data_IF_795011863354
#
_entry.id   IF_795011863354
#
_cell.length_a   1.000
_cell.length_b   1.000
_cell.length_c   1.000
_cell.angle_alpha   90.00
_cell.angle_beta   90.00
_cell.angle_gamma   90.00
#
_symmetry.space_group_name_H-M   'P 1'
#
loop_
_entity.id
_entity.type
_entity.pdbx_description
1 polymer ?
#
# COMPACT_ATOMS: atom_id res chain seq x y z
N UNK A 1 -8.07 8.00 5.76
CA UNK A 1 -8.02 7.16 4.77
C UNK A 1 -7.85 5.59 5.88
N UNK A 2 -7.71 5.30 6.96
CA UNK A 2 -7.04 4.74 7.74
C UNK A 2 -8.80 3.61 7.98
N UNK A 3 -10.08 4.75 8.38
CA UNK A 3 -10.98 4.10 8.61
C UNK A 3 -11.84 3.13 7.51
N UNK A 4 -11.47 3.58 6.35
CA UNK A 4 -11.85 3.50 4.86
C UNK A 4 -11.02 2.20 4.41
N UNK A 5 -10.00 1.92 4.71
CA UNK A 5 -9.28 0.49 4.46
C UNK A 5 -9.85 -0.44 5.45
N UNK A 6 -10.03 -0.40 6.89
CA UNK A 6 -10.23 -1.05 7.84
C UNK A 6 -11.38 -1.54 7.50
N UNK A 7 -12.85 -0.90 7.18
CA UNK A 7 -13.69 -1.01 6.96
C UNK A 7 -13.94 -2.21 5.45
N UNK A 8 -13.14 -1.91 4.64
CA UNK A 8 -12.63 -2.26 3.21
C UNK A 8 -12.05 -3.48 3.65
N UNK A 9 -11.18 -3.75 4.62
CA UNK A 9 -10.29 -5.44 4.20
C UNK A 9 -11.52 -6.21 5.04
N UNK A 10 -12.53 -5.77 6.32
CA UNK A 10 -13.79 -6.53 6.37
C UNK A 10 -13.18 -7.79 7.47
N UNK A 11 -13.54 -9.08 7.20
CA UNK A 11 -12.87 -10.27 7.72
C UNK A 11 -11.76 -10.31 7.52
N UNK A 12 -10.95 -10.10 6.66
CA UNK A 12 -9.34 -10.30 6.50
C UNK A 12 -8.59 -8.98 7.75
N UNK A 13 -9.35 -7.83 8.16
CA UNK A 13 -8.53 -7.18 9.06
C UNK A 13 -8.46 -7.96 10.84
N UNK A 14 -7.68 -7.56 11.27
CA UNK A 14 -7.47 -8.42 12.79
C UNK A 14 -7.32 -6.85 13.40
N UNK A 15 -7.99 -6.79 14.45
CA UNK A 15 -7.89 -5.64 15.11
C UNK A 15 -6.67 -5.26 16.33
N UNK A 16 -6.00 -6.28 16.08
CA UNK A 16 -4.35 -5.68 16.80
C UNK A 16 -3.75 -5.14 15.54
N UNK A 17 -4.17 -5.06 14.28
CA UNK A 17 -2.98 -4.45 13.03
C UNK A 17 -3.25 -3.44 12.61
N UNK A 18 -4.12 -2.52 13.78
CA UNK A 18 -4.58 -0.61 13.42
C UNK A 18 -3.28 0.12 13.16
N UNK A 19 -1.71 -0.38 13.31
CA UNK A 19 -0.26 0.59 13.98
C UNK A 19 0.36 -0.38 12.01
N UNK A 20 -0.14 -1.87 12.25
CA UNK A 20 0.61 -2.09 10.72
C UNK A 20 -0.35 -1.39 9.77
N UNK A 21 -1.47 -1.29 9.28
CA UNK A 21 -2.66 -0.46 8.37
C UNK A 21 -1.60 1.14 8.42
N UNK A 22 -1.47 1.92 9.51
CA UNK A 22 -1.12 3.01 9.57
C UNK A 22 0.44 2.89 9.05
N UNK A 23 0.78 2.09 9.32
CA UNK A 23 2.63 1.92 8.88
C UNK A 23 2.85 1.86 7.04
N UNK A 24 1.73 1.28 6.63
CA UNK A 24 1.51 0.68 5.48
C UNK A 24 1.47 1.87 4.69
N UNK A 25 0.26 2.47 5.04
CA UNK A 25 -0.28 4.31 4.70
C UNK A 25 0.96 5.60 4.96
N UNK A 26 1.83 5.43 5.74
CA UNK A 26 3.29 6.56 5.93
C UNK A 26 3.87 5.95 4.56
N UNK A 27 4.29 4.32 4.56
CA UNK A 27 5.45 4.08 3.80
C UNK A 27 4.92 4.57 2.38
N UNK A 28 3.65 4.14 1.83
CA UNK A 28 3.04 3.87 0.44
C UNK A 28 2.93 5.52 0.23
N UNK A 29 2.40 6.36 1.24
CA UNK A 29 2.51 7.84 1.19
C UNK A 29 3.34 8.31 0.76
N UNK A 30 5.00 8.10 1.19
CA UNK A 30 5.98 8.88 0.95
C UNK A 30 6.52 8.21 -0.28
N UNK A 31 5.94 6.78 -0.56
CA UNK A 31 6.73 6.28 -1.60
C UNK A 31 5.61 7.35 -3.25
N UNK A 32 4.60 7.48 -2.68
CA UNK A 32 3.80 7.84 -3.85
C UNK A 32 4.05 9.52 -3.89
N UNK A 33 4.46 9.71 -2.96
CA UNK A 33 4.77 11.30 -3.18
C UNK A 33 6.00 11.80 -3.61
N UNK A 34 7.32 10.81 -3.50
CA UNK A 34 8.59 10.94 -4.17
C UNK A 34 8.32 10.72 -5.35
N UNK A 35 7.47 9.89 -6.00
CA UNK A 35 7.24 9.35 -7.65
C UNK A 35 6.10 11.09 -8.57
N UNK A 36 5.53 10.86 -7.38
CA UNK A 36 4.84 11.91 -8.49
C UNK A 36 4.87 13.65 -8.25
N UNK A 37 5.97 14.18 -7.21
CA UNK A 37 6.15 15.11 -6.81
C UNK A 37 4.73 16.03 -6.67
N UNK A 38 3.94 15.23 -5.66
CA UNK A 38 3.26 15.97 -4.71
C UNK A 38 3.09 15.68 -3.31
N UNK A 39 2.53 16.32 -2.67
CA UNK A 39 2.41 16.06 -0.85
C UNK A 39 1.88 14.57 -1.36
N UNK A 40 2.06 13.87 0.33
CA UNK A 40 1.26 13.05 0.30
C UNK A 40 -0.40 12.77 0.46
N UNK A 41 -0.29 13.75 1.15
CA UNK A 41 -1.88 14.08 1.53
C UNK A 41 -3.17 14.27 0.70
N UNK A 42 -2.38 14.93 -0.40
CA UNK A 42 -2.93 14.98 -2.36
C UNK A 42 -3.52 14.01 -2.47
N UNK A 43 -5.02 14.35 -2.97
CA UNK A 43 -5.82 13.84 -3.18
C UNK A 43 -5.83 13.11 -4.32
N UNK A 44 -4.78 13.40 -5.33
CA UNK A 44 -4.96 13.04 -6.91
C UNK A 44 -4.54 11.24 -6.58
N UNK A 45 -3.33 11.56 -5.23
CA UNK A 45 -2.51 10.56 -4.56
C UNK A 45 -3.76 9.29 -3.95
N UNK A 46 -4.65 9.50 -3.41
CA UNK A 46 -5.96 9.09 -2.72
C UNK A 46 -5.73 7.18 -3.02
N UNK A 47 -6.28 6.94 -4.17
CA UNK A 47 -6.80 5.83 -4.71
C UNK A 47 -5.49 5.10 -4.94
N UNK A 48 -4.11 5.64 -5.60
CA UNK A 48 -3.11 5.23 -5.36
C UNK A 48 -2.82 4.26 -4.20
N UNK A 49 -2.49 4.93 -3.28
CA UNK A 49 -2.19 4.91 -2.04
C UNK A 49 -2.64 3.71 -1.25
N UNK A 50 -4.48 4.19 -1.20
CA UNK A 50 -5.52 2.80 -0.62
C UNK A 50 -5.31 1.66 -1.27
N UNK A 51 -5.24 1.37 -2.82
CA UNK A 51 -5.22 -0.19 -3.41
C UNK A 51 -3.83 -0.49 -2.96
N UNK A 52 -2.71 0.30 -2.63
CA UNK A 52 -1.49 -0.41 -2.40
C UNK A 52 -1.63 -0.93 -0.94
N UNK A 53 -1.95 -0.09 -0.19
CA UNK A 53 -2.03 -0.68 1.46
C UNK A 53 -2.99 -1.54 1.81
N UNK A 54 -4.02 -1.84 1.18
CA UNK A 54 -4.94 -2.58 0.81
C UNK A 54 -4.54 -4.15 0.18
N UNK A 55 -3.66 -3.93 -0.48
CA UNK A 55 -3.08 -5.18 -1.54
C UNK A 55 -2.11 -5.52 -0.63
N UNK A 56 -1.58 -4.70 0.35
CA UNK A 56 -0.16 -5.16 0.93
C UNK A 56 -0.37 -6.07 2.76
N UNK A 57 -1.36 -5.23 2.93
CA UNK A 57 -2.04 -6.02 4.15
C UNK A 57 -2.93 -7.25 3.63
N UNK A 58 -3.81 -7.76 3.17
CA UNK A 58 -4.37 -8.42 2.37
C UNK A 58 -2.92 -9.52 2.18
N UNK A 59 -1.95 -9.55 1.74
CA UNK A 59 -0.85 -10.49 1.17
C UNK A 59 0.01 -10.66 2.57
N UNK A 60 -0.05 -9.78 3.20
CA UNK A 60 0.64 -10.03 4.75
C UNK A 60 -0.05 -11.02 5.54
N UNK A 61 -1.46 -10.79 5.24
CA UNK A 61 -2.65 -11.94 5.61
C UNK A 61 -2.64 -13.30 5.32
N UNK A 62 -2.20 -13.39 4.18
CA UNK A 62 -1.96 -14.77 3.14
C UNK A 62 -0.99 -15.87 3.47
N UNK A 63 0.18 -14.87 3.71
CA UNK A 63 1.60 -15.26 3.87
C UNK A 63 1.67 -16.70 5.55
N UNK A 64 0.92 -15.94 6.19
CA UNK A 64 0.58 -17.00 7.33
C UNK A 64 0.02 -18.25 7.13
N UNK A 65 -0.59 -18.68 5.64
CA UNK A 65 -1.35 -19.61 5.08
C UNK A 65 -0.39 -20.25 4.11
N UNK A 66 0.76 -19.48 3.68
CA UNK A 66 1.25 -20.13 2.85
C UNK A 66 2.77 -20.73 3.50
N UNK A 67 3.42 -21.71 4.12
CA UNK A 67 4.59 -22.48 3.95
C UNK A 67 5.11 -22.54 2.56
N UNK A 68 6.26 -22.06 2.07
CA UNK A 68 6.71 -22.69 1.14
C UNK A 68 6.40 -21.25 -0.26
N UNK A 69 7.53 -21.05 0.02
CA UNK A 69 8.51 -20.42 -1.32
C UNK A 69 9.95 -18.81 -0.60
N UNK A 70 10.50 -18.92 0.16
CA UNK A 70 11.46 -18.18 0.59
C UNK A 70 12.64 -17.45 -0.46
N UNK A 71 11.86 -17.75 -1.91
CA UNK A 71 12.45 -16.83 -2.64
C UNK A 71 11.17 -15.58 -3.63
N UNK A 72 10.34 -15.63 -3.21
CA UNK A 72 9.06 -14.81 -3.84
C UNK A 72 8.02 -13.86 -3.11
N UNK A 73 8.82 -13.93 -1.83
CA UNK A 73 7.96 -12.87 -0.65
C UNK A 73 8.54 -11.64 -1.53
N UNK A 74 9.87 -11.23 -1.67
CA UNK A 74 10.59 -10.24 -1.76
C UNK A 74 10.17 -9.38 -2.92
N UNK A 75 9.94 -10.67 -3.96
CA UNK A 75 9.44 -10.01 -5.00
C UNK A 75 8.12 -9.29 -5.41
N UNK A 76 7.11 -9.38 -4.59
CA UNK A 76 5.84 -9.47 -4.05
C UNK A 76 5.58 -8.03 -3.91
N UNK A 77 6.17 -7.89 -2.68
CA UNK A 77 6.58 -6.25 -1.90
C UNK A 77 6.95 -5.13 -3.24
N UNK A 78 7.98 -5.64 -3.64
CA UNK A 78 8.10 -4.78 -5.08
C UNK A 78 7.92 -4.71 -6.13
N UNK A 79 6.67 -5.35 -6.10
CA UNK A 79 6.01 -5.57 -7.07
C UNK A 79 4.91 -4.42 -6.78
N UNK A 80 3.79 -4.45 -5.94
CA UNK A 80 3.27 -3.41 -5.51
C UNK A 80 3.76 -1.99 -5.18
N UNK A 81 5.02 -1.74 -4.82
CA UNK A 81 5.76 -0.52 -4.76
C UNK A 81 6.23 -0.05 -6.16
N UNK A 82 6.79 -1.27 -7.13
CA UNK A 82 6.84 -0.98 -8.35
C UNK A 82 5.57 -0.41 -8.95
N UNK A 83 4.51 -1.50 -8.82
CA UNK A 83 3.07 -0.48 -9.92
C UNK A 83 2.77 0.98 -9.27
N UNK A 84 2.96 1.16 -7.83
CA UNK A 84 2.01 2.53 -6.85
C UNK A 84 3.40 3.62 -7.70
N UNK A 85 4.83 3.04 -8.00
CA UNK A 85 5.71 3.96 -8.87
C UNK A 85 5.50 4.81 -9.63
N UNK A 86 5.01 3.23 -11.15
CA UNK A 86 4.68 3.57 -11.99
C UNK A 86 3.14 4.43 -12.09
N UNK A 87 2.28 3.85 -11.49
CA UNK A 87 1.06 4.00 -11.47
C UNK A 87 0.86 5.88 -11.18
N UNK A 88 1.46 6.56 -10.39
CA UNK A 88 1.84 8.10 -9.95
C UNK A 88 2.44 8.74 -10.73
N UNK A 89 2.93 8.04 -11.54
CA UNK A 89 3.69 8.82 -12.39
C UNK A 89 2.40 9.40 -13.43
N UNK A 90 1.68 8.93 -13.87
CA UNK A 90 0.26 9.80 -14.45
C UNK A 90 -0.25 10.42 -14.13
N UNK A 91 0.16 11.16 -12.73
CA UNK A 91 -0.44 11.88 -11.94
C UNK A 91 0.46 13.45 -11.65
N UNK A 92 1.33 12.72 -11.97
CA UNK A 92 2.90 13.72 -11.55
C UNK A 92 2.71 15.36 -11.60
N UNK A 93 3.24 16.16 -10.56
CA UNK A 93 3.07 17.56 -11.08
C UNK A 93 4.24 17.74 -11.36
N UNK A 94 4.30 18.44 -12.93
CA UNK A 94 5.57 19.22 -13.61
C UNK A 94 5.60 20.44 -12.69
N UNK A 95 7.13 20.66 -12.12
CA UNK A 95 7.30 21.71 -11.12
C UNK A 95 8.06 23.07 -12.07
#
# INVERSE_FOLDING_TARGET
>A
MLDKIIKDLGDNYKKEDEDVVKNFIELYGTIAANNSNRKAEDEKLYPYIYNAVKAAYIRRGSEGKASETVGSISDSYDDIETKLKRDVISVRKVI
#
